data_IF_431138321366
#
_entry.id   IF_431138321366
#
_cell.length_a   1.000
_cell.length_b   1.000
_cell.length_c   1.000
_cell.angle_alpha   90.00
_cell.angle_beta   90.00
_cell.angle_gamma   90.00
#
_symmetry.space_group_name_H-M   'P 1'
#
loop_
_entity.id
_entity.type
_entity.pdbx_description
1 polymer ?
#
# COMPACT_ATOMS: atom_id res chain seq x y z
N UNK A 1 -20.25 12.27 -9.22
CA UNK A 1 -19.66 11.31 -10.04
C UNK A 1 -19.33 9.79 -9.59
N UNK A 2 -20.06 9.09 -8.94
CA UNK A 2 -19.07 7.60 -8.49
C UNK A 2 -17.76 7.25 -9.39
N UNK A 3 -16.42 8.16 -8.27
CA UNK A 3 -15.25 7.05 -8.42
C UNK A 3 -15.36 5.60 -8.48
N UNK A 4 -15.82 4.73 -9.13
CA UNK A 4 -16.11 3.41 -9.19
C UNK A 4 -14.33 3.25 -8.49
N UNK A 5 -14.41 2.40 -7.11
CA UNK A 5 -13.37 1.84 -6.76
C UNK A 5 -12.92 0.71 -7.78
N UNK A 6 -11.82 0.66 -8.70
CA UNK A 6 -11.51 0.01 -9.94
C UNK A 6 -10.58 -1.66 -9.17
N UNK A 7 -11.26 -2.33 -8.69
CA UNK A 7 -10.19 -3.67 -7.87
C UNK A 7 -9.28 -3.88 -9.33
N UNK A 8 -8.47 -3.57 -9.33
CA UNK A 8 -7.34 -4.34 -10.38
C UNK A 8 -7.00 -5.93 -9.81
N UNK A 9 -7.52 -6.94 -10.84
CA UNK A 9 -7.17 -8.43 -10.92
C UNK A 9 -5.46 -8.52 -11.04
N UNK A 10 -4.41 -8.82 -9.82
CA UNK A 10 -3.35 -9.67 -10.81
C UNK A 10 -3.30 -11.07 -10.21
N UNK A 11 -3.00 -11.94 -10.80
CA UNK A 11 -2.96 -13.39 -10.71
C UNK A 11 -4.44 -13.81 -9.43
N UNK A 12 -5.47 -13.45 -9.61
CA UNK A 12 -6.49 -13.71 -8.95
C UNK A 12 -6.67 -12.87 -7.80
N UNK A 13 -5.02 -12.28 -7.34
CA UNK A 13 -5.60 -11.59 -5.93
C UNK A 13 -6.02 -9.81 -6.62
N UNK A 14 -6.73 -9.58 -5.72
CA UNK A 14 -7.39 -8.43 -5.87
C UNK A 14 -6.27 -6.91 -4.86
N UNK A 15 -6.19 -5.99 -5.41
CA UNK A 15 -5.34 -5.22 -4.63
C UNK A 15 -6.53 -4.01 -4.30
N UNK A 16 -6.68 -3.59 -3.41
CA UNK A 16 -7.69 -2.46 -3.19
C UNK A 16 -6.62 -1.15 -3.22
N UNK A 17 -7.11 0.03 -4.34
CA UNK A 17 -6.63 0.68 -4.44
C UNK A 17 -8.04 2.39 -4.33
N UNK A 18 -7.04 3.40 -4.28
CA UNK A 18 -8.01 4.50 -3.81
C UNK A 18 -7.74 5.62 -5.09
N UNK A 19 -8.69 6.44 -5.45
CA UNK A 19 -8.06 7.71 -6.02
C UNK A 19 -8.18 8.68 -4.93
N UNK A 20 -7.00 9.71 -5.15
CA UNK A 20 -7.28 10.85 -4.26
C UNK A 20 -7.22 12.07 -5.32
N UNK A 21 -8.62 13.00 -5.75
CA UNK A 21 -8.62 13.65 -6.88
C UNK A 21 -7.64 15.31 -6.42
N UNK A 22 -7.10 15.10 -5.30
CA UNK A 22 -6.28 16.30 -4.88
C UNK A 22 -4.94 16.18 -5.62
N UNK A 23 -3.95 15.47 -5.38
CA UNK A 23 -2.52 15.59 -6.28
C UNK A 23 -2.66 14.46 -7.59
N UNK A 24 -3.84 14.60 -7.92
CA UNK A 24 -4.37 13.11 -9.22
C UNK A 24 -3.77 11.70 -8.83
N UNK A 25 -3.44 11.27 -7.81
CA UNK A 25 -2.82 10.21 -7.77
C UNK A 25 -3.48 8.47 -7.04
N UNK A 26 -3.35 7.78 -7.53
CA UNK A 26 -3.46 6.29 -7.38
C UNK A 26 -2.98 5.81 -5.73
N UNK A 27 -3.76 5.46 -4.84
CA UNK A 27 -3.44 4.80 -3.71
C UNK A 27 -2.93 3.44 -3.71
N UNK A 28 -2.98 2.80 -3.57
CA UNK A 28 -2.66 1.28 -3.11
C UNK A 28 -2.46 0.87 -1.68
N UNK A 29 -3.42 -0.30 -1.25
CA UNK A 29 -2.96 -0.66 0.33
C UNK A 29 -1.90 -1.56 -0.06
N UNK A 30 -0.74 -1.36 0.96
CA UNK A 30 0.65 -1.82 1.07
C UNK A 30 0.42 -3.32 1.12
N UNK A 31 -0.53 -3.50 2.29
CA UNK A 31 -0.51 -5.06 2.81
C UNK A 31 -1.10 -5.76 1.77
N UNK A 32 -1.85 -5.78 0.79
CA UNK A 32 -2.40 -6.63 -0.24
C UNK A 32 -1.19 -6.92 -1.52
N UNK A 33 -0.92 -5.52 -1.62
CA UNK A 33 1.08 -5.80 -2.40
C UNK A 33 1.35 -6.88 -1.65
N UNK A 34 1.52 -6.74 -0.37
CA UNK A 34 2.47 -7.72 0.16
C UNK A 34 2.08 -8.98 -0.08
N UNK A 35 0.52 -9.38 0.46
CA UNK A 35 0.34 -10.45 0.13
C UNK A 35 -0.07 -10.72 -1.53
N UNK A 36 0.26 -10.06 -2.55
CA UNK A 36 0.48 -10.59 -3.63
C UNK A 36 1.79 -10.93 -4.07
N UNK A 37 2.92 -10.50 -3.45
CA UNK A 37 4.03 -9.98 -3.94
C UNK A 37 5.17 -11.73 -3.01
N UNK A 38 4.35 -11.51 -1.64
CA UNK A 38 5.02 -12.54 -0.82
C UNK A 38 4.57 -13.62 -0.58
N UNK A 39 3.09 -13.86 -1.54
CA UNK A 39 2.55 -15.18 -0.62
C UNK A 39 1.95 -15.52 0.50
N UNK A 40 2.70 -14.09 1.77
CA UNK A 40 2.60 -14.47 2.77
C UNK A 40 1.21 -15.12 3.23
N UNK A 41 1.34 -15.80 4.50
CA UNK A 41 -0.66 -16.31 4.96
C UNK A 41 -0.80 -15.00 5.96
N UNK A 42 0.12 -14.40 6.46
CA UNK A 42 -0.15 -13.11 7.34
C UNK A 42 0.12 -11.97 6.67
N UNK A 43 -0.07 -11.05 5.80
CA UNK A 43 0.71 -10.32 4.65
C UNK A 43 0.91 -8.87 6.03
N UNK A 44 0.06 -8.73 7.14
CA UNK A 44 0.22 -8.00 8.25
C UNK A 44 1.01 -7.82 8.79
N UNK A 45 1.91 -9.01 9.53
CA UNK A 45 2.78 -8.70 10.77
C UNK A 45 4.49 -9.18 9.39
N UNK A 46 4.17 -9.31 8.35
CA UNK A 46 5.53 -9.34 7.61
C UNK A 46 5.40 -8.08 7.22
N UNK A 47 4.31 -7.34 7.14
CA UNK A 47 4.36 -5.10 6.64
C UNK A 47 5.20 -5.20 8.19
N UNK A 48 4.64 -5.43 9.07
CA UNK A 48 5.48 -5.04 10.81
C UNK A 48 6.76 -5.38 10.81
N UNK A 49 6.73 -6.19 10.29
CA UNK A 49 8.34 -6.59 10.52
C UNK A 49 9.19 -5.87 9.82
N UNK A 50 9.01 -5.76 8.38
CA UNK A 50 9.32 -4.61 6.98
C UNK A 50 9.25 -3.00 7.82
N UNK A 51 8.42 -2.68 8.19
CA UNK A 51 8.60 -1.36 8.62
C UNK A 51 9.90 -1.05 9.95
N UNK A 52 9.51 -2.35 10.49
CA UNK A 52 10.66 -2.01 11.82
C UNK A 52 12.35 -2.35 11.37
N UNK A 53 12.43 -2.85 9.82
CA UNK A 53 13.58 -3.15 9.47
C UNK A 53 13.86 -2.09 8.94
N UNK A 54 12.88 -1.74 8.04
CA UNK A 54 13.11 -0.08 7.15
C UNK A 54 13.36 1.39 8.10
N UNK A 55 12.61 1.38 9.18
CA UNK A 55 13.12 2.13 10.27
C UNK A 55 14.67 2.51 10.51
N UNK A 56 14.99 0.94 10.60
CA UNK A 56 16.52 0.47 11.37
C UNK A 56 16.89 1.23 10.43
N UNK A 57 17.41 1.02 8.99
CA UNK A 57 17.60 1.40 7.97
C UNK A 57 18.25 2.58 7.31
N UNK A 58 16.86 3.42 8.32
CA UNK A 58 17.19 5.39 8.24
C UNK A 58 16.03 5.61 7.28
N UNK A 59 15.20 4.78 6.67
CA UNK A 59 13.83 4.68 5.55
C UNK A 59 12.78 5.63 5.76
N UNK A 60 12.85 6.77 5.15
CA UNK A 60 11.79 7.68 5.25
C UNK A 60 10.73 7.23 5.09
N UNK A 61 10.74 5.66 4.20
CA UNK A 61 9.04 5.26 3.77
C UNK A 61 8.52 4.66 4.72
N UNK A 62 9.30 4.28 6.03
CA UNK A 62 8.98 3.41 6.89
C UNK A 62 8.08 4.64 8.17
N UNK A 63 8.22 5.86 7.50
CA UNK A 63 7.71 6.99 8.26
C UNK A 63 6.35 7.99 7.56
N UNK A 64 6.63 8.14 6.31
CA UNK A 64 5.92 8.78 5.30
C UNK A 64 4.80 7.82 5.07
N UNK A 65 4.45 6.82 5.46
CA UNK A 65 3.61 6.03 4.82
C UNK A 65 1.79 6.62 5.13
N UNK A 66 0.72 7.13 3.75
CA UNK A 66 -0.31 7.88 4.29
C UNK A 66 -0.89 6.10 4.31
N UNK A 67 -2.05 6.74 5.63
CA UNK A 67 -3.46 6.10 6.06
C UNK A 67 -4.40 6.47 5.38
N UNK A 68 -5.38 5.84 4.58
CA UNK A 68 -6.44 6.29 4.16
C UNK A 68 -7.84 5.02 4.51
N UNK A 69 -8.87 5.41 4.87
CA UNK A 69 -9.91 4.52 5.40
C UNK A 69 -10.31 3.71 3.79
N UNK A 70 -9.79 2.56 3.72
CA UNK A 70 -10.27 1.43 3.03
C UNK A 70 -10.83 0.17 3.40
N UNK A 71 -12.29 0.05 2.48
CA UNK A 71 -13.56 -1.32 2.79
C UNK A 71 -12.00 -2.37 2.86
N UNK A 72 -12.27 -3.18 3.84
CA UNK A 72 -11.67 -4.65 4.12
C UNK A 72 -12.69 -5.63 3.50
N UNK A 73 -12.39 -6.56 3.76
CA UNK A 73 -13.31 -8.16 3.23
C UNK A 73 -14.45 -8.33 4.00
N UNK A 74 -14.64 -7.91 5.26
CA UNK A 74 -16.11 -7.83 6.17
C UNK A 74 -16.08 -7.06 5.88
N UNK A 75 -16.15 -5.75 4.99
CA UNK A 75 -17.13 -4.80 4.84
C UNK A 75 -16.73 -3.49 5.22
N UNK A 76 -16.23 -3.46 6.76
CA UNK A 76 -15.72 -2.30 6.94
C UNK A 76 -14.61 -1.36 6.68
N UNK A 77 -14.88 0.04 6.84
CA UNK A 77 -13.57 0.69 6.63
C UNK A 77 -12.84 0.87 7.70
N UNK A 78 -11.49 0.67 7.21
CA UNK A 78 -10.31 0.58 8.52
C UNK A 78 -9.25 1.44 7.86
N UNK A 79 -8.43 2.12 8.77
CA UNK A 79 -7.21 2.79 8.57
C UNK A 79 -6.03 1.80 7.72
N UNK A 80 -5.85 1.99 6.61
CA UNK A 80 -4.97 0.86 6.02
C UNK A 80 -3.71 1.46 5.56
N UNK A 81 -2.32 1.51 5.46
CA UNK A 81 -1.26 2.07 5.09
C UNK A 81 -1.37 1.58 3.55
N UNK A 82 -1.03 3.04 2.94
CA UNK A 82 -1.22 3.15 1.74
C UNK A 82 0.42 3.48 1.22
N UNK A 83 0.04 3.14 -0.46
CA UNK A 83 1.35 3.77 -0.61
C UNK A 83 0.94 4.11 -2.19
N UNK A 84 1.53 5.41 -2.60
CA UNK A 84 1.38 5.62 -4.55
C UNK A 84 2.64 4.94 -5.13
N UNK A 85 2.23 4.93 -6.48
CA UNK A 85 2.97 4.07 -7.50
C UNK A 85 4.89 4.34 -7.36
N UNK A 86 4.83 5.76 -7.12
CA UNK A 86 6.49 6.47 -6.90
C UNK A 86 6.93 5.74 -5.63
N UNK A 87 6.36 5.41 -4.48
CA UNK A 87 6.53 4.71 -3.34
C UNK A 87 6.63 3.56 -3.28
N UNK A 88 5.64 2.74 -3.72
CA UNK A 88 5.90 0.98 -4.25
C UNK A 88 7.10 0.99 -4.94
N UNK A 89 7.57 2.02 -5.99
CA UNK A 89 8.61 1.70 -6.81
C UNK A 89 9.22 2.34 -6.57
N UNK A 90 10.43 2.23 -5.49
CA UNK A 90 11.45 2.76 -5.11
C UNK A 90 12.32 3.61 -5.77
N UNK A 91 12.14 4.35 -6.85
CA UNK A 91 13.22 5.21 -7.26
C UNK A 91 14.23 5.58 -6.40
N UNK A 92 15.07 4.78 -6.46
CA UNK A 92 16.73 5.03 -5.99
C UNK A 92 16.58 6.45 -6.76
N UNK A 93 16.29 7.54 -5.77
CA UNK A 93 17.11 9.16 -5.78
C UNK A 93 18.39 8.67 -5.17
N UNK A 94 19.54 7.56 -6.00
CA UNK A 94 21.14 8.38 -5.96
C UNK A 94 21.33 9.51 -5.35
N UNK A 95 21.58 9.33 -4.41
CA UNK A 95 22.24 10.56 -3.51
C UNK A 95 23.05 10.78 -4.16
N UNK A 96 23.59 11.55 -4.82
CA UNK A 96 24.84 11.76 -5.95
C UNK A 96 24.69 13.56 -6.14
#
# INVERSE_FOLDING_TARGET
MKKESSIKIFEQKQVRTHWNDEPEKWYFSIVDVIAVLTDSPNPRKYWSVLKTRLRKEGSELATNCSQLKMQSADGKFYNTDVADTEQLFRKRKNNT
#
